data_IF_006002334556
#
_entry.id   IF_006002334556
#
_cell.length_a   1.000
_cell.length_b   1.000
_cell.length_c   1.000
_cell.angle_alpha   90.00
_cell.angle_beta   90.00
_cell.angle_gamma   90.00
#
_symmetry.space_group_name_H-M   'P 1'
#
loop_
_entity.id
_entity.type
_entity.pdbx_description
1 polymer ?
#
# COMPACT_ATOMS: atom_id res chain seq x y z
N UNK A 1 12.79 1.05 -1.86
CA UNK A 1 11.12 1.68 -2.31
C UNK A 1 11.43 3.22 -1.49
N UNK A 2 10.81 3.66 -2.58
CA UNK A 2 10.46 5.65 -2.20
C UNK A 2 9.20 5.46 -0.75
N UNK A 3 9.04 5.91 0.14
CA UNK A 3 7.96 5.99 0.73
C UNK A 3 8.05 7.53 1.14
N UNK A 4 9.00 8.26 1.39
CA UNK A 4 8.94 9.50 1.32
C UNK A 4 9.02 10.27 -0.02
N UNK A 5 7.68 11.10 -0.07
CA UNK A 5 7.43 11.62 -1.37
C UNK A 5 7.49 13.40 -1.43
N UNK A 6 7.62 13.77 -2.51
CA UNK A 6 8.07 15.18 -1.98
C UNK A 6 6.82 15.98 -2.39
N UNK A 7 6.81 17.34 -1.56
CA UNK A 7 5.71 18.74 -1.60
C UNK A 7 5.89 19.52 -2.88
N UNK A 8 5.20 19.11 -4.22
CA UNK A 8 4.85 20.26 -4.99
C UNK A 8 4.28 21.59 -5.26
N UNK A 9 4.79 22.69 -5.55
CA UNK A 9 3.93 23.36 -5.70
C UNK A 9 3.36 23.91 -7.22
N UNK A 10 2.11 24.00 -7.27
CA UNK A 10 2.10 24.40 -8.30
C UNK A 10 1.19 25.55 -8.59
N UNK A 11 0.58 26.06 -9.51
CA UNK A 11 -0.48 27.20 -9.73
C UNK A 11 -1.79 26.64 -10.43
N UNK A 12 -2.91 27.17 -10.16
CA UNK A 12 -3.65 26.74 -10.51
C UNK A 12 -4.55 28.27 -10.66
N UNK A 13 -5.24 28.82 -11.63
CA UNK A 13 -5.79 29.85 -11.36
C UNK A 13 -5.62 31.33 -10.75
N UNK A 14 -4.08 31.18 -10.88
CA UNK A 14 -3.93 32.29 -9.76
C UNK A 14 -3.71 32.19 -8.48
N UNK A 15 -3.88 30.73 -8.07
CA UNK A 15 -3.33 30.42 -6.66
C UNK A 15 -2.40 29.33 -6.04
N UNK A 16 -1.76 29.20 -5.34
CA UNK A 16 -0.79 28.53 -4.97
C UNK A 16 -1.27 26.95 -4.69
N UNK A 17 -1.37 25.71 -5.12
CA UNK A 17 -1.43 24.91 -4.71
C UNK A 17 -0.02 23.46 -4.20
N UNK A 18 -0.25 23.21 -3.04
CA UNK A 18 0.95 22.23 -2.63
C UNK A 18 0.46 20.91 -3.07
N UNK A 19 1.24 20.08 -3.72
CA UNK A 19 0.81 19.01 -3.63
C UNK A 19 2.28 17.77 -3.56
N UNK A 20 1.18 16.84 -2.77
CA UNK A 20 1.90 15.73 -2.04
C UNK A 20 2.18 14.69 -3.06
N UNK A 21 3.24 14.35 -3.86
CA UNK A 21 3.53 13.59 -4.57
C UNK A 21 3.35 11.95 -3.92
N UNK A 22 2.37 11.36 -3.86
CA UNK A 22 2.03 10.10 -3.32
C UNK A 22 2.28 8.96 -4.57
N UNK A 23 2.05 9.70 -5.90
CA UNK A 23 1.78 9.05 -7.27
C UNK A 23 3.66 8.44 -7.15
N UNK A 24 4.43 9.31 -6.79
CA UNK A 24 6.05 9.08 -7.00
C UNK A 24 6.46 7.75 -5.50
N UNK A 25 5.48 7.46 -4.56
CA UNK A 25 5.65 6.26 -3.65
C UNK A 25 6.40 4.71 -4.18
N UNK A 26 7.51 4.24 -4.05
CA UNK A 26 7.63 2.91 -4.38
C UNK A 26 8.67 2.80 -5.22
N UNK A 27 8.77 1.54 -6.05
CA UNK A 27 9.98 1.00 -6.53
C UNK A 27 10.36 1.64 -7.67
N UNK A 28 9.49 2.47 -8.42
CA UNK A 28 9.56 2.71 -9.51
C UNK A 28 8.56 2.02 -10.35
N UNK A 29 7.76 1.26 -9.83
CA UNK A 29 6.70 1.03 -10.80
C UNK A 29 5.17 1.00 -10.14
N UNK A 30 4.36 0.92 -10.94
CA UNK A 30 3.38 1.68 -10.64
C UNK A 30 2.96 0.84 -9.37
N UNK A 31 2.32 1.17 -8.11
CA UNK A 31 2.41 0.54 -7.23
C UNK A 31 0.91 1.39 -6.36
N UNK A 32 0.09 0.55 -6.85
CA UNK A 32 -1.41 1.32 -6.00
C UNK A 32 -1.24 0.78 -4.25
N UNK A 33 -1.46 1.06 -3.03
CA UNK A 33 -2.40 1.93 -3.35
C UNK A 33 -1.25 3.28 -2.28
N UNK A 34 -0.98 3.87 -2.52
CA UNK A 34 0.68 4.63 -2.65
C UNK A 34 0.97 5.05 -1.35
N UNK A 35 -0.16 5.64 -0.64
CA UNK A 35 -0.33 6.13 0.78
C UNK A 35 -0.54 5.38 1.72
N UNK A 36 -1.29 4.64 1.34
CA UNK A 36 -1.34 3.42 2.21
C UNK A 36 -0.03 2.86 2.56
N UNK A 37 0.57 2.62 1.26
CA UNK A 37 1.73 2.06 1.67
C UNK A 37 3.03 2.59 2.69
N UNK A 38 3.18 3.51 3.16
CA UNK A 38 3.89 4.24 4.04
C UNK A 38 3.29 3.70 5.44
N UNK A 39 1.90 4.02 5.35
CA UNK A 39 1.57 3.71 7.03
C UNK A 39 1.44 2.15 7.25
N UNK A 40 1.53 1.24 6.67
CA UNK A 40 1.29 -0.15 6.46
C UNK A 40 2.82 -0.58 6.77
N UNK A 41 3.41 0.21 6.20
CA UNK A 41 5.01 -0.34 6.26
C UNK A 41 5.81 0.04 7.91
N UNK A 42 5.05 1.66 8.51
CA UNK A 42 5.46 1.70 9.74
C UNK A 42 5.18 0.89 10.47
N UNK A 43 3.31 0.50 9.91
CA UNK A 43 2.79 -0.48 10.96
C UNK A 43 3.33 -1.83 11.24
N UNK A 44 3.74 -2.67 10.38
CA UNK A 44 4.89 -3.60 9.70
C UNK A 44 6.19 -3.46 10.95
N UNK A 45 7.21 -2.43 11.21
CA UNK A 45 8.02 -2.52 11.66
C UNK A 45 8.31 -3.11 13.03
N UNK A 46 6.80 -2.92 13.92
CA UNK A 46 6.43 -2.88 15.49
C UNK A 46 6.29 -4.08 15.49
N UNK A 47 5.91 -4.64 14.20
CA UNK A 47 5.22 -6.13 14.47
C UNK A 47 6.60 -6.91 14.49
N UNK A 48 5.82 -8.58 15.24
CA UNK A 48 7.34 -9.43 15.65
C UNK A 48 7.34 -10.21 14.41
N UNK A 49 7.96 -10.90 13.24
CA UNK A 49 8.34 -11.55 12.33
C UNK A 49 7.98 -12.73 12.66
N UNK A 50 7.98 -13.71 13.57
CA UNK A 50 7.76 -14.88 14.02
C UNK A 50 6.11 -15.24 14.14
N UNK A 51 5.41 -14.18 14.13
CA UNK A 51 3.84 -14.61 13.73
C UNK A 51 3.45 -14.53 12.87
N UNK A 52 2.40 -15.01 12.00
CA UNK A 52 1.87 -14.53 10.92
C UNK A 52 0.91 -13.59 11.07
N UNK A 53 0.72 -12.68 9.86
CA UNK A 53 -0.64 -11.67 9.88
C UNK A 53 -1.03 -11.81 9.05
N UNK A 54 -2.48 -12.04 9.74
CA UNK A 54 -3.92 -12.24 8.89
C UNK A 54 -4.66 -11.26 8.74
N UNK A 55 -4.99 -10.41 7.71
CA UNK A 55 -5.90 -9.49 7.22
C UNK A 55 -7.12 -10.15 6.53
N UNK A 56 -7.96 -9.87 7.19
CA UNK A 56 -9.68 -10.07 6.69
C UNK A 56 -10.18 -8.62 5.86
N UNK A 57 -10.33 -9.33 4.59
CA UNK A 57 -10.79 -7.90 4.02
C UNK A 57 -11.83 -8.55 2.83
N UNK A 58 -12.18 -7.42 2.08
CA UNK A 58 -13.07 -7.95 0.61
C UNK A 58 -12.24 -7.81 -0.41
N UNK A 59 -12.60 -8.69 -1.27
CA UNK A 59 -11.91 -9.51 -2.80
C UNK A 59 -11.23 -7.49 -3.24
N UNK A 60 -9.85 -7.70 -3.56
CA UNK A 60 -9.78 -6.02 -4.37
C UNK A 60 -9.21 -5.57 -3.65
N UNK A 61 -9.04 -5.74 -2.27
CA UNK A 61 -8.79 -4.57 -1.38
C UNK A 61 -7.03 -4.20 -1.57
N UNK A 62 -7.14 -2.82 -1.81
CA UNK A 62 -5.85 -1.85 -2.18
C UNK A 62 -5.08 -2.64 -0.53
N UNK A 63 -5.40 -2.38 0.65
CA UNK A 63 -4.63 -3.11 1.68
C UNK A 63 -4.42 -4.38 1.36
N UNK A 64 -4.90 -5.05 1.36
CA UNK A 64 -4.34 -6.50 1.26
C UNK A 64 -3.13 -6.68 -0.28
N UNK A 65 -3.36 -6.36 -0.96
CA UNK A 65 -2.03 -6.15 -1.94
C UNK A 65 -1.40 -5.40 -1.38
N UNK A 66 -1.65 -4.34 -0.45
CA UNK A 66 -0.11 -3.88 -0.07
C UNK A 66 0.50 -4.64 0.81
N UNK A 67 -0.04 -5.15 1.90
CA UNK A 67 0.00 -5.67 2.84
C UNK A 67 1.04 -7.25 2.05
N UNK A 68 0.88 -7.77 1.21
CA UNK A 68 0.84 -8.80 0.81
C UNK A 68 2.40 -8.70 -0.14
N UNK A 69 2.31 -7.44 -0.50
CA UNK A 69 3.92 -6.86 -0.89
C UNK A 69 4.68 -6.67 0.30
N UNK A 70 4.22 -5.93 1.12
CA UNK A 70 5.42 -4.99 2.67
C UNK A 70 5.97 -6.60 2.92
N UNK A 71 4.61 -7.42 3.10
CA UNK A 71 4.62 -8.73 3.72
C UNK A 71 5.87 -9.63 3.41
N UNK A 72 6.06 -9.54 2.25
CA UNK A 72 6.92 -10.48 1.45
C UNK A 72 8.34 -9.77 1.31
N UNK A 73 8.95 -8.56 1.09
CA UNK A 73 9.83 -7.94 1.44
C UNK A 73 10.45 -7.96 2.90
N UNK A 74 9.40 -8.26 4.08
CA UNK A 74 9.86 -7.89 5.35
C UNK A 74 10.20 -9.53 5.97
N UNK A 75 10.17 -10.41 4.73
CA UNK A 75 9.60 -11.85 5.24
C UNK A 75 8.91 -12.48 6.73
N UNK A 76 7.68 -11.87 6.37
CA UNK A 76 6.48 -12.03 7.25
C UNK A 76 5.95 -13.23 6.32
N UNK A 77 5.02 -14.06 6.61
CA UNK A 77 3.60 -15.05 6.80
C UNK A 77 2.65 -13.67 6.48
N UNK A 78 2.45 -13.64 5.17
CA UNK A 78 0.89 -13.25 5.10
C UNK A 78 -0.58 -13.89 4.42
N UNK A 79 -1.42 -14.24 5.61
CA UNK A 79 -2.65 -14.88 5.07
C UNK A 79 -3.55 -13.65 5.32
N UNK A 80 -4.54 -13.80 3.69
CA UNK A 80 -4.96 -12.65 3.16
C UNK A 80 -7.10 -13.81 3.08
N UNK A 81 -7.38 -13.29 4.10
CA UNK A 81 -8.61 -14.12 3.90
C UNK A 81 -9.90 -13.49 3.84
N UNK A 82 -11.13 -13.60 2.66
CA UNK A 82 -11.92 -12.63 2.16
C UNK A 82 -13.46 -13.53 1.85
N UNK A 83 -14.06 -12.88 1.61
CA UNK A 83 -15.56 -13.30 1.42
C UNK A 83 -15.45 -13.75 -0.24
N UNK A 84 -15.91 -15.22 -0.44
CA UNK A 84 -16.49 -15.56 -2.10
C UNK A 84 -16.89 -14.65 -2.61
N UNK A 85 -16.67 -14.33 -3.98
CA UNK A 85 -17.24 -14.16 -4.86
C UNK A 85 -17.27 -14.19 -6.15
N UNK A 86 -18.26 -14.19 -7.00
CA UNK A 86 -18.50 -14.17 -8.51
C UNK A 86 -17.08 -14.06 -9.26
N UNK A 87 -16.44 -12.77 -9.00
CA UNK A 87 -15.90 -12.16 -9.61
C UNK A 87 -14.59 -11.52 -8.67
N UNK A 88 -13.45 -12.07 -9.20
CA UNK A 88 -12.08 -11.22 -8.61
C UNK A 88 -11.34 -10.46 -8.94
N UNK A 89 -10.57 -9.40 -8.16
CA UNK A 89 -10.12 -8.25 -8.63
C UNK A 89 -8.39 -9.30 -9.25
N UNK A 90 -7.96 -8.42 -10.22
CA UNK A 90 -6.16 -9.14 -10.83
C UNK A 90 -5.55 -8.71 -9.52
N UNK A 91 -5.69 -7.92 -8.61
CA UNK A 91 -5.15 -7.48 -7.59
C UNK A 91 -5.00 -8.92 -6.26
N UNK A 92 -5.65 -9.43 -6.32
CA UNK A 92 -6.25 -10.80 -5.70
C UNK A 92 -5.22 -11.96 -5.78
N UNK A 93 -5.36 -12.00 -7.29
CA UNK A 93 -5.27 -13.39 -8.05
C UNK A 93 -3.45 -13.18 -8.53
#
# INVERSE_FOLDING_TARGET
MRLDTPVEEYKLNGRNILVKRDDLMGDGQVLPPWGKMAGIDALLENLNPKYPLIHLAVNGSWSGWALSYLCKRRGIKFIYAYAPSKTYSQFIL
#
